data_IF_143742178160
#
_entry.id   IF_143742178160
#
_cell.length_a   1.000
_cell.length_b   1.000
_cell.length_c   1.000
_cell.angle_alpha   90.00
_cell.angle_beta   90.00
_cell.angle_gamma   90.00
#
_symmetry.space_group_name_H-M   'P 1'
#
loop_
_entity.id
_entity.type
_entity.pdbx_description
1 polymer ?
#
# COMPACT_ATOMS: atom_id res chain seq x y z
N UNK A 1 23.35 15.86 -17.02
CA UNK A 1 22.19 15.73 -17.53
C UNK A 1 21.03 15.81 -17.12
N UNK A 2 20.13 16.78 -17.27
CA UNK A 2 18.60 16.76 -16.41
C UNK A 2 17.84 15.70 -17.00
N UNK A 3 17.48 15.03 -16.00
CA UNK A 3 15.97 13.96 -16.39
C UNK A 3 15.03 14.62 -17.15
N UNK A 4 14.44 14.07 -18.59
CA UNK A 4 13.71 14.73 -19.29
C UNK A 4 12.09 15.39 -18.52
N UNK A 5 12.17 16.74 -18.34
CA UNK A 5 10.50 16.71 -17.39
C UNK A 5 9.78 15.99 -18.25
N UNK A 6 9.07 15.49 -17.12
CA UNK A 6 8.04 14.17 -17.37
C UNK A 6 6.74 15.06 -17.89
N UNK A 7 6.23 15.20 -19.12
CA UNK A 7 4.68 15.91 -18.94
C UNK A 7 3.93 15.25 -18.32
N UNK A 8 3.34 16.36 -17.85
CA UNK A 8 2.23 15.54 -16.53
C UNK A 8 1.02 15.09 -17.30
N UNK A 9 1.02 13.23 -17.30
CA UNK A 9 -0.40 12.92 -17.78
C UNK A 9 -1.55 13.93 -17.31
N UNK A 10 -2.28 13.41 -18.02
CA UNK A 10 -3.76 14.50 -17.43
C UNK A 10 -4.75 13.07 -16.85
N UNK A 11 -4.19 12.47 -16.45
CA UNK A 11 -4.77 11.31 -15.69
C UNK A 11 -5.29 11.97 -14.43
N UNK A 12 -6.72 12.10 -14.18
CA UNK A 12 -7.51 12.35 -13.36
C UNK A 12 -7.13 11.79 -12.11
N UNK A 13 -6.82 12.18 -11.03
CA UNK A 13 -6.43 11.64 -9.41
C UNK A 13 -7.73 11.09 -8.96
N UNK A 14 -7.73 9.66 -8.40
CA UNK A 14 -8.46 9.53 -7.53
C UNK A 14 -8.76 9.99 -6.37
N UNK A 15 -10.63 10.82 -6.34
CA UNK A 15 -11.05 11.43 -5.78
C UNK A 15 -11.10 11.51 -4.19
N UNK A 16 -9.91 12.23 -3.50
CA UNK A 16 -9.49 12.11 -2.29
C UNK A 16 -7.92 12.09 -2.02
N UNK A 17 -7.45 11.28 -3.13
CA UNK A 17 -6.19 10.55 -3.15
C UNK A 17 -4.74 12.52 -2.90
N UNK A 18 -3.87 12.69 -2.04
CA UNK A 18 -3.04 13.71 -2.08
C UNK A 18 -1.80 13.10 -2.45
N UNK A 19 -0.95 13.81 -2.64
CA UNK A 19 0.31 13.01 -2.93
C UNK A 19 1.00 14.47 -4.05
N UNK A 20 1.40 15.60 -2.91
CA UNK A 20 2.19 16.12 -3.30
C UNK A 20 3.42 16.45 -4.10
N UNK A 21 4.11 16.05 -3.39
CA UNK A 21 5.37 15.81 -4.25
C UNK A 21 5.38 14.65 -5.06
N UNK A 22 4.46 13.66 -5.67
CA UNK A 22 4.43 12.25 -6.35
C UNK A 22 3.80 12.64 -7.47
N UNK A 23 3.65 13.10 -8.45
CA UNK A 23 2.84 13.16 -9.44
C UNK A 23 2.78 11.74 -10.27
N UNK A 24 1.63 11.76 -11.06
CA UNK A 24 1.09 10.80 -11.78
C UNK A 24 2.19 10.77 -12.78
N UNK A 25 2.51 9.49 -12.61
CA UNK A 25 3.81 9.23 -13.92
C UNK A 25 3.41 8.24 -15.16
N UNK A 26 2.42 7.57 -15.00
CA UNK A 26 1.65 6.77 -15.80
C UNK A 26 0.37 5.96 -15.34
N UNK A 27 -0.38 6.13 -15.62
CA UNK A 27 -2.24 5.68 -15.91
C UNK A 27 -1.26 3.79 -15.26
N UNK A 28 -2.28 3.41 -14.50
CA UNK A 28 -2.68 2.15 -13.65
C UNK A 28 -2.82 1.06 -15.01
N UNK A 29 -3.71 1.45 -16.26
CA UNK A 29 -3.60 0.30 -16.91
C UNK A 29 -5.12 -0.80 -16.67
N UNK A 30 -5.07 -1.56 -17.99
CA UNK A 30 -6.19 -2.57 -17.80
C UNK A 30 -5.51 -3.61 -18.06
N UNK A 31 -5.38 -4.79 -16.99
CA UNK A 31 -4.83 -6.08 -17.38
C UNK A 31 -5.73 -7.51 -17.21
N UNK A 32 -5.14 -8.39 -18.41
CA UNK A 32 -6.37 -9.57 -18.25
C UNK A 32 -6.21 -10.30 -17.02
N UNK A 33 -5.91 -10.07 -15.77
CA UNK A 33 -6.14 -10.26 -14.50
C UNK A 33 -7.26 -9.88 -14.35
N UNK A 34 -7.48 -8.60 -14.85
CA UNK A 34 -8.89 -7.88 -13.97
C UNK A 34 -10.31 -8.31 -14.81
N UNK A 35 -10.01 -9.01 -15.57
CA UNK A 35 -11.15 -9.63 -16.38
C UNK A 35 -10.78 -10.99 -15.77
N UNK A 36 -10.33 -11.39 -14.47
CA UNK A 36 -10.80 -12.99 -14.26
C UNK A 36 -11.10 -12.67 -12.42
N UNK A 37 -12.06 -12.71 -12.57
CA UNK A 37 -12.64 -13.34 -10.91
C UNK A 37 -11.75 -14.57 -9.91
N UNK A 38 -11.33 -14.97 -10.54
CA UNK A 38 -9.78 -15.52 -9.88
C UNK A 38 -8.57 -14.85 -8.94
N UNK A 39 -8.98 -13.65 -8.20
CA UNK A 39 -7.99 -12.39 -8.08
C UNK A 39 -7.77 -13.05 -6.35
N UNK A 40 -7.91 -14.01 -5.76
CA UNK A 40 -8.02 -13.93 -4.56
C UNK A 40 -6.81 -15.34 -3.91
N UNK A 41 -6.89 -16.21 -4.26
CA UNK A 41 -6.88 -17.91 -3.71
C UNK A 41 -5.07 -18.98 -3.74
N UNK A 42 -4.40 -18.08 -4.89
CA UNK A 42 -3.49 -18.54 -5.30
C UNK A 42 -1.92 -18.79 -4.34
N UNK A 43 -2.18 -17.69 -3.44
CA UNK A 43 -1.21 -17.94 -2.16
C UNK A 43 -2.35 -18.24 -1.07
N UNK A 44 -2.24 -19.60 -0.46
CA UNK A 44 -2.75 -19.70 1.00
C UNK A 44 -2.49 -19.03 1.92
N UNK A 45 -2.54 -18.15 2.44
CA UNK A 45 -2.39 -16.80 3.26
C UNK A 45 -3.41 -16.85 3.98
N UNK A 46 -3.52 -17.58 4.99
CA UNK A 46 -4.87 -16.47 6.15
C UNK A 46 -4.28 -15.71 6.71
N UNK A 47 -4.62 -14.33 6.69
CA UNK A 47 -4.24 -13.36 7.30
C UNK A 47 -5.55 -13.04 8.49
N UNK A 48 -5.19 -13.89 9.99
CA UNK A 48 -5.83 -13.45 11.17
C UNK A 48 -6.19 -12.90 11.30
N UNK A 49 -7.02 -11.54 10.48
CA UNK A 49 -7.58 -10.23 11.29
C UNK A 49 -8.83 -10.63 11.96
N UNK A 50 -8.80 -9.27 13.08
CA UNK A 50 -10.49 -9.29 13.66
C UNK A 50 -10.99 -9.00 12.77
N UNK A 51 -12.05 -8.70 11.55
CA UNK A 51 -12.61 -8.10 11.16
C UNK A 51 -14.02 -7.86 11.92
N UNK A 52 -13.37 -6.70 12.45
CA UNK A 52 -14.09 -5.90 13.33
C UNK A 52 -15.12 -5.39 12.35
N UNK A 53 -16.45 -5.61 12.57
CA UNK A 53 -17.71 -4.96 11.75
C UNK A 53 -17.64 -3.17 11.67
N UNK A 54 -16.59 -2.24 12.31
CA UNK A 54 -16.59 -1.14 12.63
C UNK A 54 -15.24 -0.78 11.70
N UNK A 55 -14.61 -1.90 10.68
CA UNK A 55 -13.92 -1.40 10.03
C UNK A 55 -14.55 -0.30 8.85
N UNK A 56 -14.18 0.84 9.20
CA UNK A 56 -14.29 1.92 8.17
C UNK A 56 -13.75 1.61 6.94
N UNK A 57 -14.11 2.22 5.53
CA UNK A 57 -12.75 2.06 4.53
C UNK A 57 -11.74 3.65 4.59
N UNK A 58 -10.93 2.90 4.77
CA UNK A 58 -9.73 3.72 5.59
C UNK A 58 -8.80 4.89 4.52
N UNK A 59 -7.77 5.00 4.69
CA UNK A 59 -6.71 6.13 4.26
C UNK A 59 -5.36 4.78 4.09
N UNK A 60 -5.06 4.63 2.88
CA UNK A 60 -3.86 3.83 2.82
C UNK A 60 -2.79 5.29 2.40
N UNK A 61 -1.92 5.44 3.52
CA UNK A 61 -0.45 6.34 3.50
C UNK A 61 0.81 5.67 3.03
N UNK A 62 1.11 6.31 1.96
CA UNK A 62 2.71 5.96 1.59
C UNK A 62 4.30 6.95 2.18
N UNK A 63 4.92 6.14 2.77
CA UNK A 63 5.98 6.54 3.65
C UNK A 63 7.43 6.08 2.83
N UNK A 64 8.13 6.91 3.03
CA UNK A 64 9.82 6.74 2.24
C UNK A 64 10.41 5.73 3.48
N UNK A 65 11.34 5.16 3.57
CA UNK A 65 12.20 4.47 4.00
C UNK A 65 12.92 5.26 5.25
N UNK A 66 12.59 6.84 5.17
CA UNK A 66 13.24 8.15 6.24
C UNK A 66 12.31 8.09 7.63
N UNK A 67 11.11 7.54 7.19
CA UNK A 67 10.03 7.77 7.81
C UNK A 67 8.78 8.79 7.11
N UNK A 68 9.50 9.78 6.28
CA UNK A 68 8.35 10.88 6.17
C UNK A 68 7.15 10.60 4.93
N UNK A 69 6.20 10.97 5.23
CA UNK A 69 5.38 11.01 4.42
C UNK A 69 4.80 11.28 3.08
N UNK A 70 4.66 10.78 1.98
CA UNK A 70 4.80 10.95 0.88
C UNK A 70 3.48 11.10 0.19
N UNK A 71 2.31 11.30 1.29
CA UNK A 71 1.32 11.40 0.58
C UNK A 71 0.06 10.00 0.90
N UNK A 72 -1.22 9.84 0.62
CA UNK A 72 -1.96 9.18 0.50
C UNK A 72 -3.34 8.71 -0.06
N UNK A 73 -3.72 8.12 0.05
CA UNK A 73 -4.97 7.30 -0.81
C UNK A 73 -6.16 7.23 -0.27
N UNK A 74 -7.52 7.13 -0.21
CA UNK A 74 -8.32 7.01 -0.08
C UNK A 74 -8.87 5.80 -0.40
N UNK A 75 -9.32 4.66 0.89
CA UNK A 75 -9.55 3.16 0.02
C UNK A 75 -11.29 3.27 0.16
N UNK A 76 -11.78 2.42 -0.54
CA UNK A 76 -13.60 1.77 -0.77
C UNK A 76 -13.31 1.10 0.09
N UNK A 77 -12.52 -0.16 -0.02
CA UNK A 77 -12.45 -1.72 0.35
C UNK A 77 -11.16 -1.72 1.83
N UNK A 78 -11.49 -2.10 2.93
CA UNK A 78 -10.32 -2.35 3.59
C UNK A 78 -9.28 -3.27 3.00
N UNK A 79 -7.98 -2.53 3.72
CA UNK A 79 -6.84 -3.69 3.26
C UNK A 79 -6.42 -4.22 1.74
N UNK A 80 -7.27 -2.93 0.52
CA UNK A 80 -7.13 -2.97 -0.37
C UNK A 80 -5.70 -2.89 -1.56
N UNK A 81 -5.04 -4.19 -1.86
CA UNK A 81 -4.36 -4.62 -2.55
C UNK A 81 -4.14 -3.73 -3.63
N UNK A 82 -5.48 -3.32 -4.30
CA UNK A 82 -5.55 -2.71 -5.74
C UNK A 82 -4.98 -1.25 -5.19
N UNK A 83 -5.84 -0.95 -4.10
CA UNK A 83 -5.61 0.96 -4.16
C UNK A 83 -3.56 1.01 -3.99
N UNK A 84 -2.89 0.12 -3.11
CA UNK A 84 -1.85 -0.51 -2.76
C UNK A 84 -0.71 -0.51 -4.23
N UNK A 85 -1.70 -1.16 -4.94
CA UNK A 85 -0.61 -1.43 -6.69
C UNK A 85 -0.94 -0.29 -7.37
N UNK A 86 -2.05 0.33 -7.26
CA UNK A 86 -2.19 1.31 -7.77
C UNK A 86 -1.59 2.65 -7.70
N UNK A 87 -1.18 2.73 -6.13
CA UNK A 87 0.26 3.85 -6.01
C UNK A 87 1.21 3.98 -6.30
N UNK A 88 1.80 2.04 -6.23
CA UNK A 88 2.93 1.75 -6.91
C UNK A 88 3.31 2.10 -8.23
N UNK A 89 2.57 1.37 -9.08
CA UNK A 89 2.22 1.75 -10.71
C UNK A 89 1.94 3.14 -10.80
N UNK A 90 1.08 3.96 -10.22
CA UNK A 90 0.88 5.09 -10.89
C UNK A 90 2.03 6.73 -10.43
N UNK A 91 2.73 6.13 -9.24
CA UNK A 91 3.21 7.08 -8.75
C UNK A 91 5.32 6.46 -9.10
N UNK A 92 5.20 5.93 -9.58
CA UNK A 92 7.09 5.35 -9.57
C UNK A 92 7.04 5.10 -11.15
N UNK A 93 8.34 5.42 -11.59
CA UNK A 93 8.75 4.75 -12.67
C UNK A 93 9.04 3.54 -12.85
N UNK A 94 9.65 3.15 -11.50
CA UNK A 94 10.34 1.77 -11.21
C UNK A 94 9.80 1.06 -10.07
N UNK A 95 8.99 0.18 -10.01
CA UNK A 95 8.87 -0.62 -8.45
C UNK A 95 9.81 -0.41 -7.64
N UNK A 96 9.50 0.53 -6.53
CA UNK A 96 10.75 -0.10 -5.21
C UNK A 96 11.18 -1.04 -5.18
N UNK A 97 12.60 -0.92 -4.93
CA UNK A 97 13.02 -2.07 -4.08
C UNK A 97 12.60 -3.16 -3.40
N UNK A 98 12.07 -2.33 -2.50
CA UNK A 98 11.70 -2.59 -1.25
C UNK A 98 10.04 -2.46 -0.69
N UNK A 99 8.76 -3.13 -0.72
CA UNK A 99 8.01 -2.32 -0.21
C UNK A 99 7.59 -3.30 0.70
N UNK A 100 6.91 -2.86 2.11
CA UNK A 100 6.67 -3.14 2.78
C UNK A 100 4.98 -2.34 3.02
N UNK A 101 4.11 -3.73 3.43
CA UNK A 101 2.90 -3.70 3.51
C UNK A 101 2.23 -4.72 4.15
N UNK A 102 1.20 -4.34 5.03
CA UNK A 102 0.52 -5.07 5.70
C UNK A 102 0.51 -6.98 4.96
N UNK A 103 -0.37 -6.53 4.23
CA UNK A 103 -0.65 -7.49 2.99
C UNK A 103 0.21 -7.63 1.57
N UNK A 104 1.50 -7.84 2.26
CA UNK A 104 2.83 -7.67 1.18
C UNK A 104 2.06 -9.00 0.38
N UNK A 105 1.96 -10.08 1.06
CA UNK A 105 1.65 -11.42 0.19
C UNK A 105 0.45 -11.52 -0.84
N UNK A 106 -0.33 -10.92 -0.69
CA UNK A 106 -1.40 -10.74 -1.97
C UNK A 106 -1.07 -9.59 -2.46
N UNK A 107 -0.77 -8.77 -2.15
CA UNK A 107 -0.33 -7.54 -2.93
C UNK A 107 0.92 -7.90 -3.75
N UNK A 108 2.02 -8.63 -3.74
CA UNK A 108 2.67 -9.29 -4.54
C UNK A 108 2.28 -9.98 -5.82
N UNK A 109 1.66 -11.10 -5.48
CA UNK A 109 0.84 -11.86 -6.51
C UNK A 109 -0.06 -10.78 -7.00
N UNK A 110 -0.92 -10.33 -6.59
CA UNK A 110 -1.95 -9.23 -7.61
C UNK A 110 -1.05 -8.40 -8.23
N UNK A 111 0.02 -7.98 -7.92
CA UNK A 111 0.94 -7.17 -9.07
C UNK A 111 1.41 -7.90 -9.99
N UNK A 112 2.23 -9.37 -9.76
CA UNK A 112 2.92 -10.12 -10.46
C UNK A 112 2.07 -10.76 -11.67
N UNK A 113 0.72 -10.91 -11.15
CA UNK A 113 -0.42 -11.33 -12.44
C UNK A 113 -0.92 -9.88 -13.53
N UNK A 114 -0.12 -8.77 -13.37
CA UNK A 114 -0.68 -7.62 -13.68
C UNK A 114 1.02 -6.93 -14.51
N UNK A 115 1.48 -6.86 -14.10
CA UNK A 115 2.62 -6.37 -14.63
C UNK A 115 4.14 -6.73 -13.69
N UNK A 116 4.48 -8.16 -14.14
CA UNK A 116 5.23 -8.94 -13.65
C UNK A 116 6.56 -8.12 -14.18
N UNK A 117 6.68 -7.41 -15.05
CA UNK A 117 7.56 -6.77 -15.28
C UNK A 117 8.00 -5.79 -14.65
N UNK A 118 6.93 -4.96 -14.07
CA UNK A 118 6.96 -3.78 -13.15
C UNK A 118 7.96 -3.81 -11.85
N UNK A 119 7.54 -5.50 -11.47
CA UNK A 119 7.49 -5.75 -9.81
C UNK A 119 9.16 -6.93 -10.22
N UNK A 120 9.69 -7.11 -10.61
CA UNK A 120 10.60 -8.32 -10.95
C UNK A 120 11.76 -8.15 -10.12
N UNK A 121 12.04 -6.84 -9.79
CA UNK A 121 13.68 -6.18 -9.11
C UNK A 121 12.91 -5.94 -7.27
N UNK A 122 11.79 -6.33 -7.43
CA UNK A 122 11.03 -5.90 -6.09
C UNK A 122 10.83 -7.04 -5.00
N UNK A 123 11.16 -6.32 -3.33
CA UNK A 123 11.30 -7.58 -2.52
C UNK A 123 9.38 -6.88 -1.77
N UNK A 124 8.81 -7.54 -1.43
CA UNK A 124 7.57 -7.36 -1.21
C UNK A 124 7.81 -7.82 0.38
N UNK A 125 7.36 -7.20 1.65
CA UNK A 125 7.75 -7.90 3.01
C UNK A 125 6.62 -7.33 3.97
N UNK A 126 5.87 -8.29 4.22
CA UNK A 126 5.10 -8.31 5.53
C UNK A 126 5.86 -7.02 6.53
N UNK A 127 4.89 -6.26 7.24
CA UNK A 127 4.90 -5.35 7.88
C UNK A 127 5.21 -6.70 9.31
N UNK A 128 5.99 -5.99 10.16
CA UNK A 128 6.25 -6.66 11.60
C UNK A 128 5.40 -7.02 12.25
N UNK A 129 4.72 -5.77 12.67
CA UNK A 129 3.16 -5.58 13.75
C UNK A 129 2.20 -7.14 13.12
N UNK A 130 1.86 -7.29 11.83
CA UNK A 130 1.19 -8.09 11.14
C UNK A 130 1.61 -9.07 10.93
N UNK A 131 3.15 -9.58 10.66
CA UNK A 131 3.39 -11.28 10.13
C UNK A 131 3.06 -12.13 11.19
N UNK A 132 3.25 -11.88 12.49
CA UNK A 132 2.18 -13.19 13.82
C UNK A 132 0.70 -13.28 12.85
N UNK A 133 0.11 -12.92 12.50
CA UNK A 133 -1.33 -12.70 12.23
C UNK A 133 -1.32 -13.40 10.28
N UNK A 134 -0.06 -13.74 9.99
CA UNK A 134 0.00 -14.70 8.49
C UNK A 134 0.14 -15.97 8.75
N UNK A 135 -0.11 -16.95 8.18
CA UNK A 135 -0.25 -18.46 8.13
C UNK A 135 -0.59 -19.01 7.16
N UNK A 136 0.56 -19.95 6.41
CA UNK A 136 0.18 -20.52 5.17
C UNK A 136 1.36 -19.38 3.70
N UNK A 137 1.85 -18.57 4.66
CA UNK A 137 2.73 -17.27 4.16
C UNK A 137 4.44 -17.83 3.97
N UNK A 138 5.12 -17.54 2.86
CA UNK A 138 6.34 -18.23 2.37
C UNK A 138 7.05 -17.33 3.88
N UNK A 139 8.41 -18.08 3.96
CA UNK A 139 9.09 -17.57 5.06
C UNK A 139 9.91 -15.79 4.43
N UNK A 140 9.69 -16.01 2.82
CA UNK A 140 10.11 -15.00 1.83
C UNK A 140 9.72 -13.75 2.47
N UNK A 141 8.48 -13.85 2.67
CA UNK A 141 8.05 -12.42 2.99
C UNK A 141 7.79 -12.07 4.28
N UNK A 142 8.52 -12.70 5.03
CA UNK A 142 8.65 -11.96 6.65
C UNK A 142 10.05 -11.14 6.69
N UNK A 143 9.56 -9.92 6.91
CA UNK A 143 10.62 -8.94 6.67
C UNK A 143 11.78 -8.76 8.27
N UNK A 144 11.73 -9.66 9.32
CA UNK A 144 13.11 -10.19 9.69
C UNK A 144 13.42 -11.15 9.55
N UNK A 145 13.40 -11.69 8.32
CA UNK A 145 14.63 -12.50 7.43
C UNK A 145 15.72 -11.80 6.88
N UNK A 146 15.41 -10.82 6.77
CA UNK A 146 16.06 -9.79 6.19
C UNK A 146 16.79 -8.98 6.79
N UNK A 147 18.07 -9.35 8.01
CA UNK A 147 18.58 -8.44 8.72
C UNK A 147 18.93 -7.05 7.75
N UNK A 148 19.34 -6.60 6.71
CA UNK A 148 19.43 -5.52 6.35
C UNK A 148 18.56 -4.21 6.50
N UNK A 149 17.57 -5.12 6.95
CA UNK A 149 16.23 -4.14 7.20
C UNK A 149 15.63 -4.21 8.53
N UNK A 150 16.57 -4.57 9.35
CA UNK A 150 16.59 -4.20 11.20
C UNK A 150 16.36 -3.10 11.59
N UNK A 151 16.62 -2.18 10.88
CA UNK A 151 16.46 -0.32 11.62
C UNK A 151 15.29 0.32 11.08
N UNK A 152 14.62 -0.75 9.89
CA UNK A 152 13.44 0.05 9.25
C UNK A 152 12.37 0.15 10.17
N UNK A 153 11.57 1.33 10.27
CA UNK A 153 10.21 1.22 11.41
C UNK A 153 9.13 0.82 9.70
N UNK A 154 8.48 -0.43 10.30
CA UNK A 154 7.65 -1.14 9.08
C UNK A 154 5.99 -0.37 10.12
N UNK A 155 6.51 0.43 11.26
CA UNK A 155 5.47 0.10 11.73
C UNK A 155 4.77 1.81 11.55
N UNK A 156 5.30 2.45 11.14
CA UNK A 156 4.82 3.94 11.12
C UNK A 156 3.24 4.71 10.67
N UNK A 157 2.96 3.63 9.45
CA UNK A 157 1.45 3.97 9.10
C UNK A 157 0.62 3.64 10.26
N UNK A 158 0.72 2.74 11.36
CA UNK A 158 0.18 2.17 12.09
C UNK A 158 0.32 3.44 13.41
N UNK A 159 1.27 4.08 13.64
CA UNK A 159 1.91 5.26 14.85
C UNK A 159 1.11 6.13 14.04
N UNK A 160 1.58 6.55 13.37
CA UNK A 160 0.70 7.64 12.76
C UNK A 160 -0.86 7.78 12.73
N UNK A 161 -1.44 6.47 12.19
CA UNK A 161 -2.63 6.60 12.50
C UNK A 161 -3.73 6.37 13.67
N UNK A 162 -2.92 6.04 14.47
CA UNK A 162 -3.01 6.20 15.90
C UNK A 162 -3.34 7.40 16.77
N UNK A 163 -2.06 8.44 16.56
CA UNK A 163 -2.43 9.60 16.38
C UNK A 163 -3.21 10.40 16.30
N UNK A 164 -3.79 10.29 15.29
CA UNK A 164 -4.76 11.02 14.73
C UNK A 164 -6.55 10.47 15.41
N UNK A 165 -6.84 9.38 16.54
CA UNK A 165 -7.07 9.28 17.16
C UNK A 165 -7.49 9.68 18.20
N UNK A 166 -6.37 10.21 18.79
CA UNK A 166 -6.24 10.94 20.35
C UNK A 166 -6.59 12.63 19.63
N UNK A 167 -6.08 13.18 18.87
CA UNK A 167 -7.21 14.66 18.94
C UNK A 167 -8.54 14.66 18.98
N UNK A 168 -9.06 15.07 19.82
CA UNK A 168 -10.43 15.29 20.36
C UNK A 168 -11.56 15.91 19.50
N UNK A 169 -11.95 14.87 18.82
CA UNK A 169 -13.19 15.02 17.93
C UNK A 169 -13.90 16.63 18.30
N UNK A 170 -14.08 17.59 17.09
CA UNK A 170 -14.67 18.85 17.62
C UNK A 170 -16.27 19.19 17.81
N UNK A 171 -16.64 18.82 19.02
CA UNK A 171 -17.74 19.09 19.42
C UNK A 171 -18.51 20.26 18.47
N UNK A 172 -18.97 19.91 17.43
CA UNK A 172 -20.01 20.92 16.78
C UNK A 172 -21.12 20.65 16.63
N UNK A 173 -21.92 20.61 17.97
CA UNK A 173 -23.43 20.98 17.73
C UNK A 173 -23.68 21.61 19.08
N UNK A 174 -24.14 22.87 19.18
CA UNK A 174 -24.98 23.52 20.11
C UNK A 174 -24.89 25.24 20.14
N UNK A 175 -25.66 25.80 19.82
CA UNK A 175 -26.20 26.84 19.55
C UNK A 175 -27.77 27.08 18.90
N UNK A 176 -28.72 26.50 19.59
CA UNK A 176 -29.81 26.62 19.24
C UNK A 176 -30.49 27.72 20.07
#
# INVERSE_FOLDING_TARGET
>A
MKPPFHTPLTVPEHPGDYFPNMPLVKDRGIFDADMSREDSRLIDCKKMATRHPSLIPGVSTLFCGHGECLGFAIMEQVESVEVAFRILRTRFQKCPELVVYDNACQLHTYALRRDPHFVKDSRFLVDRLHWRNHSGCSEGYNLDAYPQNMCLNSQLAEQTCSAEKNEGAPQLYEQG
#
